data_IF_426044956559
#
_entry.id   IF_426044956559
#
_cell.length_a   1.000
_cell.length_b   1.000
_cell.length_c   1.000
_cell.angle_alpha   90.00
_cell.angle_beta   90.00
_cell.angle_gamma   90.00
#
_symmetry.space_group_name_H-M   'P 1'
#
loop_
_entity.id
_entity.type
_entity.pdbx_description
1 polymer ?
#
# COMPACT_ATOMS: atom_id res chain seq x y z
N UNK A 1 4.69 -79.82 -13.74
CA UNK A 1 3.90 -78.70 -14.32
C UNK A 1 3.32 -77.46 -13.65
N UNK A 2 3.68 -76.30 -13.18
CA UNK A 2 3.32 -75.10 -13.73
C UNK A 2 2.14 -74.81 -12.58
N UNK A 3 1.89 -73.41 -12.15
CA UNK A 3 3.09 -72.45 -11.96
C UNK A 3 1.87 -71.24 -11.30
N UNK A 4 1.89 -69.92 -10.46
CA UNK A 4 1.18 -69.25 -10.10
C UNK A 4 -0.07 -69.61 -8.94
N UNK A 5 -0.26 -68.62 -8.09
CA UNK A 5 0.07 -67.49 -7.93
C UNK A 5 0.13 -67.16 -6.47
N UNK A 6 1.65 -66.74 -6.18
CA UNK A 6 2.04 -65.79 -5.11
C UNK A 6 0.85 -64.72 -4.16
N UNK A 7 0.47 -64.81 -3.34
CA UNK A 7 -0.44 -63.94 -2.61
C UNK A 7 0.11 -64.20 -1.10
N UNK A 8 1.70 -63.51 -0.55
CA UNK A 8 1.97 -63.23 0.77
C UNK A 8 0.70 -62.94 1.47
N UNK A 9 1.37 -63.74 2.66
CA UNK A 9 0.68 -63.55 4.09
C UNK A 9 1.65 -62.81 4.69
N UNK A 10 2.31 -61.60 4.05
CA UNK A 10 2.68 -60.36 4.54
C UNK A 10 1.71 -59.48 5.50
N UNK A 11 1.53 -60.78 6.94
CA UNK A 11 0.02 -59.80 7.96
C UNK A 11 1.24 -59.29 8.87
N UNK A 12 2.30 -58.57 8.33
CA UNK A 12 3.48 -57.79 9.27
C UNK A 12 2.52 -56.47 9.96
N UNK A 13 2.89 -56.98 11.45
CA UNK A 13 2.34 -56.22 11.88
C UNK A 13 2.79 -54.35 11.87
N UNK A 14 3.67 -54.07 11.15
CA UNK A 14 3.64 -52.81 10.46
C UNK A 14 2.87 -52.42 9.62
N UNK A 15 2.11 -53.00 9.06
CA UNK A 15 0.94 -52.84 7.84
C UNK A 15 -0.28 -52.40 8.31
N UNK A 16 -0.52 -53.03 9.99
CA UNK A 16 -1.53 -52.73 10.93
C UNK A 16 -1.32 -51.51 11.36
N UNK A 17 -0.11 -50.94 11.99
CA UNK A 17 0.03 -49.99 12.40
C UNK A 17 0.14 -49.07 11.32
N UNK A 18 0.41 -49.27 10.12
CA UNK A 18 0.13 -48.19 9.32
C UNK A 18 -1.34 -48.13 8.69
N UNK A 19 -1.84 -48.86 8.81
CA UNK A 19 -3.65 -48.66 8.23
C UNK A 19 -4.39 -48.25 10.06
N UNK A 20 -4.04 -48.62 10.84
CA UNK A 20 -3.92 -47.81 12.48
C UNK A 20 -3.52 -46.24 12.69
N UNK A 21 -2.23 -45.85 12.01
CA UNK A 21 -1.96 -44.77 11.71
C UNK A 21 -3.06 -43.33 10.86
N UNK A 22 -2.89 -44.23 9.66
CA UNK A 22 -3.60 -43.82 8.67
C UNK A 22 -4.92 -43.62 8.90
N UNK A 23 -5.75 -44.11 9.66
CA UNK A 23 -7.21 -44.38 10.51
C UNK A 23 -7.10 -43.15 11.24
N UNK A 24 -6.18 -43.18 12.36
CA UNK A 24 -6.24 -42.44 13.69
C UNK A 24 -5.91 -41.04 13.13
N UNK A 25 -4.70 -41.08 12.06
CA UNK A 25 -4.36 -39.36 11.24
C UNK A 25 -5.68 -39.01 10.67
N UNK A 26 -6.55 -39.66 9.89
CA UNK A 26 -7.74 -39.09 9.01
C UNK A 26 -8.88 -39.54 10.43
N UNK A 27 -9.01 -40.06 11.04
CA UNK A 27 -9.96 -39.32 12.59
C UNK A 27 -9.46 -38.17 13.16
N UNK A 28 -8.21 -37.48 13.16
CA UNK A 28 -7.70 -36.59 14.08
C UNK A 28 -8.09 -35.41 13.46
N UNK A 29 -7.70 -35.52 11.94
CA UNK A 29 -7.92 -34.98 10.75
C UNK A 29 -9.28 -33.95 10.70
N UNK A 30 -9.88 -34.91 10.81
CA UNK A 30 -11.95 -35.08 10.33
C UNK A 30 -12.12 -34.05 11.34
N UNK A 31 -11.68 -35.06 12.68
CA UNK A 31 -11.98 -34.08 13.85
C UNK A 31 -11.47 -32.53 13.93
N UNK A 32 -10.24 -32.40 13.90
CA UNK A 32 -9.87 -30.94 14.18
C UNK A 32 -10.31 -30.41 12.40
N UNK A 33 -10.93 -31.07 11.42
CA UNK A 33 -12.05 -30.29 10.61
C UNK A 33 -13.08 -29.45 11.39
N UNK A 34 -14.20 -30.81 12.07
CA UNK A 34 -14.95 -30.67 12.43
C UNK A 34 -15.08 -29.77 13.38
N UNK A 35 -13.90 -29.59 14.97
CA UNK A 35 -13.93 -28.53 15.52
C UNK A 35 -13.48 -27.09 14.99
N UNK A 36 -12.41 -26.75 13.54
CA UNK A 36 -12.52 -25.35 13.07
C UNK A 36 -13.62 -25.37 12.31
N UNK A 37 -14.35 -25.93 12.30
CA UNK A 37 -15.92 -25.55 11.31
C UNK A 37 -16.55 -25.21 12.63
N UNK A 38 -16.89 -26.14 13.66
CA UNK A 38 -17.59 -25.23 14.65
C UNK A 38 -17.39 -23.99 14.98
N UNK A 39 -15.89 -23.79 15.40
CA UNK A 39 -15.19 -22.25 15.57
C UNK A 39 -15.65 -21.48 14.85
N UNK A 40 -15.68 -21.68 13.31
CA UNK A 40 -15.84 -20.73 12.30
C UNK A 40 -17.60 -20.21 12.51
N UNK A 41 -18.53 -21.38 12.84
CA UNK A 41 -19.39 -21.21 13.01
C UNK A 41 -20.10 -20.55 13.80
N UNK A 42 -19.47 -20.22 15.08
CA UNK A 42 -19.26 -19.61 16.34
C UNK A 42 -19.42 -18.27 16.37
N UNK A 43 -17.83 -17.96 15.27
CA UNK A 43 -17.40 -16.63 14.82
C UNK A 43 -18.29 -15.78 14.28
N UNK A 44 -19.18 -16.95 12.62
CA UNK A 44 -19.90 -15.67 11.73
C UNK A 44 -21.12 -15.76 12.62
N UNK A 45 -21.31 -16.27 13.41
CA UNK A 45 -22.77 -16.09 14.70
C UNK A 45 -22.45 -14.90 15.31
N UNK A 46 -21.41 -14.65 15.98
CA UNK A 46 -21.03 -13.20 16.54
C UNK A 46 -20.66 -12.36 15.74
N UNK A 47 -20.16 -12.65 14.31
CA UNK A 47 -20.62 -11.38 13.65
C UNK A 47 -21.87 -11.00 12.62
N UNK A 48 -22.45 -12.08 12.72
CA UNK A 48 -23.89 -11.85 12.15
C UNK A 48 -25.05 -10.91 13.21
N UNK A 49 -25.11 -11.75 14.55
CA UNK A 49 -24.90 -10.79 15.86
C UNK A 49 -24.63 -9.21 15.95
N UNK A 50 -23.49 -9.10 15.44
CA UNK A 50 -23.22 -7.65 16.13
C UNK A 50 -23.70 -6.58 14.26
N UNK A 51 -23.72 -7.61 13.48
CA UNK A 51 -23.53 -6.60 11.67
C UNK A 51 -25.82 -6.70 11.96
N UNK A 52 -26.40 -7.45 13.00
CA UNK A 52 -28.02 -7.22 12.74
C UNK A 52 -28.68 -5.98 12.58
N UNK A 53 -28.09 -5.34 13.81
CA UNK A 53 -28.36 -3.74 14.48
C UNK A 53 -27.50 -2.96 13.50
N UNK A 54 -26.19 -3.26 13.08
CA UNK A 54 -26.19 -2.26 11.92
C UNK A 54 -26.40 -2.25 10.58
N UNK A 55 -26.94 -3.25 10.20
CA UNK A 55 -27.93 -4.11 8.79
C UNK A 55 -29.44 -2.88 9.06
N UNK A 56 -30.24 -3.17 10.18
CA UNK A 56 -31.08 -2.80 10.81
C UNK A 56 -31.11 -0.91 10.71
N UNK A 57 -30.15 -0.55 11.21
CA UNK A 57 -29.96 0.54 11.09
C UNK A 57 -29.48 1.32 9.84
N UNK A 58 -28.76 1.06 8.55
CA UNK A 58 -28.66 1.09 7.25
C UNK A 58 -29.90 0.75 6.23
N UNK A 59 -30.49 -0.12 6.76
CA UNK A 59 -31.72 -0.06 6.11
C UNK A 59 -33.12 1.27 6.17
N UNK A 60 -33.05 1.71 7.78
CA UNK A 60 -33.56 2.33 8.40
C UNK A 60 -33.27 3.76 7.54
N UNK A 61 -31.75 4.01 7.10
CA UNK A 61 -31.70 5.01 6.59
C UNK A 61 -31.65 5.31 5.60
N UNK A 62 -31.91 4.19 4.66
CA UNK A 62 -31.99 4.15 2.95
C UNK A 62 -33.68 3.99 3.23
N UNK A 63 -34.35 3.61 4.18
CA UNK A 63 -35.70 4.02 3.94
C UNK A 63 -36.38 5.21 4.06
N UNK A 64 -35.68 6.02 4.94
CA UNK A 64 -36.01 7.30 4.77
C UNK A 64 -35.69 8.06 4.23
N UNK A 65 -34.08 8.09 3.15
CA UNK A 65 -34.13 8.80 2.14
C UNK A 65 -35.48 7.94 0.66
N UNK A 66 -36.02 6.95 0.81
CA UNK A 66 -36.89 6.98 0.13
C UNK A 66 -37.87 7.67 0.47
N UNK A 67 -38.20 7.56 1.66
CA UNK A 67 -39.22 8.22 1.88
C UNK A 67 -39.43 9.73 1.75
N UNK A 68 -38.12 10.17 2.34
CA UNK A 68 -37.95 11.72 1.81
C UNK A 68 -38.19 12.30 0.10
N UNK A 69 -37.34 11.03 -0.50
CA UNK A 69 -37.70 11.12 -2.51
C UNK A 69 -38.81 10.98 -2.84
N UNK A 70 -40.04 10.18 -2.19
CA UNK A 70 -41.08 10.20 -2.67
C UNK A 70 -41.89 11.37 -1.81
N UNK A 71 -42.13 11.94 -0.82
CA UNK A 71 -42.24 12.97 -0.65
C UNK A 71 -42.00 14.23 -1.65
N UNK A 72 -41.16 14.79 -1.69
CA UNK A 72 -40.29 15.40 -2.81
C UNK A 72 -41.27 14.89 -4.57
N UNK A 73 -41.32 14.06 -4.80
CA UNK A 73 -41.85 13.15 -5.89
C UNK A 73 -43.15 14.23 -6.19
N UNK A 74 -43.65 14.26 -4.70
CA UNK A 74 -45.16 14.71 -5.23
C UNK A 74 -45.31 15.87 -4.97
N UNK A 75 -44.45 17.08 -5.26
CA UNK A 75 -44.17 18.18 -5.55
C UNK A 75 -43.90 18.50 -6.95
N UNK A 76 -43.73 17.17 -7.31
CA UNK A 76 -43.72 17.36 -9.15
C UNK A 76 -42.30 16.59 -9.57
N UNK A 77 -42.46 16.50 -11.10
CA UNK A 77 -40.98 16.25 -11.46
C UNK A 77 -39.90 16.64 -11.87
N UNK A 78 -39.93 18.35 -11.59
CA UNK A 78 -39.07 19.06 -11.90
C UNK A 78 -38.17 19.06 -10.42
N UNK A 79 -38.48 18.71 -9.12
CA UNK A 79 -37.73 18.89 -7.83
C UNK A 79 -37.66 17.11 -7.79
N UNK A 80 -38.50 15.97 -8.05
CA UNK A 80 -37.65 15.36 -7.91
C UNK A 80 -36.35 14.79 -8.63
N UNK A 81 -36.24 15.28 -10.20
CA UNK A 81 -34.86 15.39 -10.87
C UNK A 81 -33.83 15.96 -10.35
N UNK A 82 -34.33 17.45 -9.58
CA UNK A 82 -33.33 17.94 -8.92
C UNK A 82 -32.78 17.26 -7.61
N UNK A 83 -33.52 16.67 -6.82
CA UNK A 83 -33.14 16.23 -5.84
C UNK A 83 -32.02 14.64 -6.21
N UNK A 84 -32.32 14.13 -6.99
CA UNK A 84 -31.77 12.82 -7.78
C UNK A 84 -30.10 13.68 -8.10
N UNK A 85 -29.94 14.74 -8.61
CA UNK A 85 -29.06 15.17 -9.34
C UNK A 85 -28.45 15.68 -8.15
N UNK A 86 -28.69 16.75 -7.40
CA UNK A 86 -27.95 17.27 -5.88
C UNK A 86 -27.49 15.95 -5.07
N UNK A 87 -28.19 14.79 -4.60
CA UNK A 87 -27.55 13.87 -3.94
C UNK A 87 -26.51 13.25 -5.46
N UNK A 88 -26.45 12.88 -6.34
CA UNK A 88 -25.42 12.31 -7.29
C UNK A 88 -24.43 13.23 -7.10
N UNK A 89 -24.31 14.92 -7.04
CA UNK A 89 -23.34 15.56 -7.10
C UNK A 89 -22.93 15.68 -5.95
N UNK A 90 -23.81 15.84 -4.46
CA UNK A 90 -22.96 15.73 -3.21
C UNK A 90 -22.25 14.74 -2.79
N UNK A 91 -22.74 12.74 -3.33
CA UNK A 91 -22.15 11.70 -3.51
C UNK A 91 -21.04 11.83 -4.02
N UNK A 92 -20.45 11.93 -5.02
CA UNK A 92 -19.26 12.04 -5.43
C UNK A 92 -18.24 13.14 -5.18
N UNK A 93 -18.86 14.37 -5.58
CA UNK A 93 -18.01 15.61 -4.72
C UNK A 93 -17.78 15.69 -3.14
N UNK A 94 -18.58 15.53 -2.49
CA UNK A 94 -18.60 15.98 -1.05
C UNK A 94 -18.21 14.72 -0.41
N UNK A 95 -18.41 13.21 -0.39
CA UNK A 95 -18.12 12.48 0.53
C UNK A 95 -17.26 11.96 0.02
N UNK A 96 -16.64 11.59 -1.08
CA UNK A 96 -15.63 11.18 -2.04
C UNK A 96 -14.19 11.75 -1.62
N UNK A 97 -14.43 12.94 -1.86
CA UNK A 97 -13.45 14.45 -1.23
C UNK A 97 -12.92 13.90 0.08
N UNK A 98 -14.48 14.44 1.40
CA UNK A 98 -13.84 14.35 2.23
C UNK A 98 -13.29 12.94 2.66
N UNK A 99 -13.77 11.83 1.96
CA UNK A 99 -13.17 10.38 2.65
C UNK A 99 -11.23 10.29 1.94
N UNK A 100 -11.40 10.99 0.68
CA UNK A 100 -9.87 11.09 0.02
C UNK A 100 -8.78 12.18 1.61
N UNK A 101 -9.86 13.10 1.90
CA UNK A 101 -8.99 14.13 2.47
C UNK A 101 -8.63 13.52 4.26
N UNK A 102 -9.56 12.57 4.57
CA UNK A 102 -9.13 11.79 5.71
C UNK A 102 -8.33 10.46 5.82
N UNK A 103 -8.50 10.09 4.30
CA UNK A 103 -7.37 8.75 4.21
C UNK A 103 -5.87 9.50 3.75
N UNK A 104 -5.80 10.82 2.97
CA UNK A 104 -4.41 11.02 3.41
C UNK A 104 -3.76 11.77 4.54
N UNK A 105 -4.95 12.11 5.36
CA UNK A 105 -4.65 12.65 6.68
C UNK A 105 -3.97 11.63 8.10
N UNK A 106 -5.09 10.50 7.25
CA UNK A 106 -4.57 8.68 8.57
C UNK A 106 -3.52 8.41 8.14
N UNK A 107 -2.77 8.39 6.51
CA UNK A 107 -1.33 7.73 5.99
C UNK A 107 -0.47 9.02 6.50
N UNK A 108 -0.90 10.76 6.06
CA UNK A 108 0.04 11.22 6.66
C UNK A 108 0.59 11.52 7.89
N UNK A 109 -0.13 11.63 9.03
CA UNK A 109 -0.04 11.47 10.96
C UNK A 109 1.19 10.40 10.80
N UNK A 110 1.34 9.33 10.72
CA UNK A 110 2.40 8.22 10.91
C UNK A 110 3.77 8.63 10.43
N UNK A 111 3.51 8.63 9.17
CA UNK A 111 4.82 9.19 8.67
C UNK A 111 5.60 10.36 9.36
N UNK A 112 4.64 11.60 9.38
CA UNK A 112 4.85 12.79 10.37
C UNK A 112 5.84 12.18 11.96
N UNK A 113 5.04 11.51 12.46
CA UNK A 113 5.49 10.90 13.78
C UNK A 113 7.03 10.26 13.48
N UNK A 114 7.01 9.47 12.44
CA UNK A 114 8.59 8.86 11.86
C UNK A 114 9.68 9.39 11.96
N UNK A 115 9.25 10.95 11.51
CA UNK A 115 10.22 11.67 10.73
C UNK A 115 10.47 12.85 12.00
N UNK A 116 9.77 12.89 12.90
CA UNK A 116 9.41 13.56 14.03
C UNK A 116 10.41 12.98 15.05
N UNK A 117 10.35 11.71 15.42
CA UNK A 117 10.71 10.82 16.27
C UNK A 117 11.92 9.95 15.38
N UNK A 118 12.91 9.92 14.29
CA UNK A 118 13.50 9.82 13.89
C UNK A 118 14.84 9.09 14.64
N UNK A 119 15.41 9.90 15.45
CA UNK A 119 16.29 9.78 16.93
C UNK A 119 15.90 8.44 17.78
N UNK A 120 14.85 8.52 18.55
CA UNK A 120 14.00 7.49 19.43
C UNK A 120 13.95 6.68 19.01
N UNK A 121 13.48 6.27 17.98
CA UNK A 121 13.09 5.02 17.30
C UNK A 121 14.49 4.51 16.72
N UNK A 122 15.73 5.02 16.10
CA UNK A 122 16.89 5.03 16.11
C UNK A 122 17.29 4.24 16.89
N UNK A 123 17.44 5.01 18.21
CA UNK A 123 18.08 4.34 19.42
C UNK A 123 16.99 3.37 19.97
N UNK A 124 15.66 2.56 19.73
CA UNK A 124 14.76 1.85 19.95
C UNK A 124 15.33 0.61 19.17
N UNK A 125 15.55 0.75 17.55
CA UNK A 125 16.50 -0.28 16.94
C UNK A 125 17.87 -0.78 17.16
N UNK A 126 18.57 -0.36 17.96
CA UNK A 126 19.82 -0.69 18.84
C UNK A 126 20.94 0.33 17.94
N UNK A 127 20.87 1.37 17.44
CA UNK A 127 21.60 1.86 16.41
C UNK A 127 22.16 3.09 17.65
N UNK A 128 23.50 3.52 17.51
CA UNK A 128 24.79 4.05 18.55
C UNK A 128 23.85 5.30 18.58
N UNK A 129 24.02 6.08 19.98
CA UNK A 129 22.93 6.74 19.96
C UNK A 129 23.95 8.28 19.28
N UNK A 130 24.83 8.12 18.99
CA UNK A 130 25.48 9.76 18.75
C UNK A 130 25.09 9.55 17.03
N UNK A 131 24.97 8.60 16.38
CA UNK A 131 24.59 8.53 14.94
C UNK A 131 23.18 8.76 14.94
N UNK A 132 22.27 8.39 15.54
CA UNK A 132 21.14 8.04 16.02
C UNK A 132 20.34 10.55 16.14
N UNK A 133 21.63 10.61 16.99
CA UNK A 133 21.34 12.17 16.92
C UNK A 133 21.66 13.21 15.88
N UNK A 134 22.22 12.73 15.11
CA UNK A 134 22.55 13.39 13.71
C UNK A 134 21.74 12.82 12.53
N UNK A 135 21.18 11.59 12.60
CA UNK A 135 20.34 11.66 11.67
C UNK A 135 19.10 11.86 12.26
N UNK A 136 18.80 12.42 13.34
CA UNK A 136 17.68 13.26 13.69
C UNK A 136 17.81 14.48 13.18
N UNK A 137 18.81 15.42 13.38
CA UNK A 137 19.18 16.62 12.84
C UNK A 137 18.71 16.47 11.46
N UNK A 138 18.91 15.92 10.59
CA UNK A 138 18.90 15.80 9.08
C UNK A 138 17.79 15.16 8.51
N UNK A 139 16.74 14.62 9.51
CA UNK A 139 15.40 14.35 9.22
C UNK A 139 14.41 15.07 8.99
N UNK A 140 14.33 16.33 9.66
CA UNK A 140 13.31 17.33 9.48
C UNK A 140 13.83 18.55 8.12
N UNK A 141 14.84 18.64 8.14
CA UNK A 141 15.57 19.27 6.91
C UNK A 141 15.37 18.58 5.41
N UNK A 142 15.94 17.34 6.17
CA UNK A 142 15.34 16.07 3.92
C UNK A 142 13.79 15.98 4.11
N UNK A 143 13.49 16.18 4.96
CA UNK A 143 11.87 15.94 4.65
C UNK A 143 11.35 16.98 4.23
N UNK A 144 11.88 18.59 4.74
CA UNK A 144 11.20 19.63 4.25
C UNK A 144 11.66 20.03 2.39
N UNK A 145 12.92 19.05 2.18
CA UNK A 145 13.66 19.68 1.02
C UNK A 145 12.65 18.60 0.08
N UNK A 146 12.26 17.50 0.31
CA UNK A 146 11.58 16.40 -0.30
C UNK A 146 10.37 16.95 -0.80
N UNK A 147 9.55 17.15 0.41
CA UNK A 147 8.24 18.19 0.19
C UNK A 147 8.14 19.33 -0.47
N UNK A 148 9.18 20.49 -0.82
CA UNK A 148 9.09 21.40 -1.29
C UNK A 148 9.38 20.81 -2.57
N UNK A 149 10.25 19.89 -3.27
CA UNK A 149 10.10 19.28 -4.57
C UNK A 149 9.20 18.99 -5.12
N UNK A 150 8.37 17.46 -4.06
CA UNK A 150 7.25 17.94 -4.59
C UNK A 150 5.66 18.52 -5.09
N UNK A 151 5.74 19.55 -4.02
CA UNK A 151 5.00 20.45 -4.20
C UNK A 151 5.48 21.98 -5.12
N UNK A 152 6.64 21.80 -5.57
CA UNK A 152 6.98 22.87 -6.89
C UNK A 152 6.56 21.92 -8.21
N UNK A 153 6.16 20.47 -8.05
CA UNK A 153 5.69 19.78 -9.44
C UNK A 153 4.77 19.95 -9.90
N UNK A 154 3.88 19.87 -8.45
CA UNK A 154 2.12 20.14 -8.36
C UNK A 154 1.80 21.89 -8.58
N UNK A 155 2.90 22.57 -7.78
CA UNK A 155 2.62 23.91 -8.34
C UNK A 155 2.34 24.26 -9.05
N UNK A 156 3.66 23.45 -10.30
CA UNK A 156 3.56 23.98 -11.85
C UNK A 156 2.69 22.88 -12.37
N UNK A 157 1.88 21.94 -12.25
CA UNK A 157 0.55 21.25 -12.98
C UNK A 157 0.03 22.26 -12.46
N UNK A 158 -0.59 22.74 -11.76
CA UNK A 158 -1.31 23.55 -11.23
C UNK A 158 -1.81 25.19 -11.87
N UNK A 159 -0.12 25.56 -12.38
CA UNK A 159 -0.28 27.01 -12.90
C UNK A 159 -0.27 26.62 -14.39
N UNK A 160 -0.37 25.25 -14.67
CA UNK A 160 -0.20 24.89 -16.51
C UNK A 160 -1.86 24.97 -16.44
N UNK A 161 -3.04 24.66 -15.67
CA UNK A 161 -4.26 24.83 -15.44
C UNK A 161 -5.09 26.15 -16.04
N UNK A 162 -4.06 27.16 -15.45
CA UNK A 162 -4.47 28.43 -16.06
C UNK A 162 -4.19 29.32 -17.07
N UNK A 163 -3.49 28.32 -18.18
CA UNK A 163 -3.10 28.77 -19.60
C UNK A 163 -4.14 28.83 -20.54
N UNK A 164 -3.67 29.67 -21.51
CA UNK A 164 -5.48 29.93 -22.69
C UNK A 164 -5.87 28.86 -23.02
N UNK A 165 -5.14 27.43 -23.11
CA UNK A 165 -5.72 26.53 -23.09
C UNK A 165 -5.07 25.07 -22.58
N UNK A 166 -5.93 25.49 -21.32
CA UNK A 166 -5.49 24.62 -20.27
C UNK A 166 -6.08 22.82 -20.40
N UNK A 167 -6.36 23.00 -20.87
CA UNK A 167 -6.74 21.03 -21.67
C UNK A 167 -5.43 20.71 -22.06
N UNK A 168 -4.90 21.47 -23.03
CA UNK A 168 -3.49 20.90 -24.07
C UNK A 168 -2.57 20.91 -23.33
N UNK A 169 -2.49 22.27 -22.76
CA UNK A 169 -0.87 22.55 -21.82
C UNK A 169 -0.89 21.18 -20.32
N UNK A 170 -2.25 21.23 -19.73
CA UNK A 170 -2.10 20.57 -19.12
C UNK A 170 -1.76 18.64 -19.21
N UNK A 171 -2.50 18.13 -20.52
CA UNK A 171 -2.50 17.26 -20.97
C UNK A 171 -0.89 17.00 -21.06
N UNK A 172 -0.35 18.29 -21.77
CA UNK A 172 0.99 17.84 -22.21
C UNK A 172 2.03 17.73 -20.86
N UNK A 173 1.73 18.88 -20.22
CA UNK A 173 2.44 19.19 -19.13
C UNK A 173 2.57 17.32 -17.91
N UNK A 174 1.01 17.10 -18.14
CA UNK A 174 1.39 15.51 -17.12
C UNK A 174 2.08 14.15 -17.91
N UNK A 175 2.00 14.02 -19.38
CA UNK A 175 2.74 13.23 -20.05
C UNK A 175 3.73 13.68 -20.02
N UNK A 176 4.92 15.16 -20.17
CA UNK A 176 6.24 14.64 -19.97
C UNK A 176 6.47 14.99 -18.61
N UNK A 177 5.61 15.02 -17.26
CA UNK A 177 5.71 14.82 -16.25
C UNK A 177 5.96 13.12 -15.85
N UNK A 178 5.51 12.01 -16.47
CA UNK A 178 5.27 10.94 -16.16
C UNK A 178 6.55 10.29 -16.85
N UNK A 179 6.97 11.00 -18.58
CA UNK A 179 7.94 10.37 -18.96
C UNK A 179 8.77 10.76 -17.84
N UNK A 180 9.16 12.26 -17.54
CA UNK A 180 10.14 12.56 -16.58
C UNK A 180 10.55 11.64 -15.57
N UNK A 181 9.25 11.09 -14.79
CA UNK A 181 9.51 10.56 -13.62
C UNK A 181 9.66 9.01 -13.96
N UNK A 182 9.49 8.31 -14.95
CA UNK A 182 9.97 7.03 -15.55
C UNK A 182 11.51 7.19 -15.85
N UNK A 183 12.25 8.13 -16.42
CA UNK A 183 13.45 8.39 -16.19
C UNK A 183 14.58 8.65 -15.19
N UNK A 184 13.36 9.63 -14.07
CA UNK A 184 14.08 9.70 -13.10
C UNK A 184 14.21 8.54 -11.86
N UNK A 185 13.15 7.66 -11.94
CA UNK A 185 13.50 6.49 -11.08
C UNK A 185 15.19 5.76 -11.64
N UNK A 186 15.65 5.82 -12.89
CA UNK A 186 17.10 5.55 -12.88
C UNK A 186 17.88 5.92 -11.99
N UNK A 187 18.24 7.27 -11.97
CA UNK A 187 18.98 8.33 -11.22
C UNK A 187 18.36 8.50 -9.71
N UNK A 188 17.41 7.81 -9.58
CA UNK A 188 16.99 8.06 -8.05
C UNK A 188 17.31 6.31 -7.43
N UNK A 189 17.77 5.69 -8.16
CA UNK A 189 17.86 4.33 -8.10
C UNK A 189 19.20 4.24 -7.51
N UNK A 190 20.11 5.03 -8.34
CA UNK A 190 21.46 4.82 -8.74
C UNK A 190 21.91 5.81 -6.90
N UNK A 191 21.29 6.83 -7.07
CA UNK A 191 21.43 7.96 -5.65
C UNK A 191 21.02 6.90 -4.68
N UNK A 192 20.25 6.22 -4.16
CA UNK A 192 20.20 5.20 -3.43
C UNK A 192 21.00 4.12 -3.04
N UNK A 193 21.62 3.38 -4.20
CA UNK A 193 22.50 2.27 -4.10
C UNK A 193 23.87 3.15 -3.58
N UNK A 194 24.47 4.31 -4.16
CA UNK A 194 25.92 5.48 -3.76
C UNK A 194 25.35 5.66 -2.63
N UNK A 195 24.38 6.09 -1.86
CA UNK A 195 23.98 6.62 -0.49
C UNK A 195 24.12 5.45 0.53
N UNK A 196 23.93 4.18 0.41
CA UNK A 196 24.05 2.99 0.85
C UNK A 196 25.30 2.87 1.03
N UNK A 197 25.86 2.57 0.01
CA UNK A 197 27.20 2.10 -0.39
C UNK A 197 28.23 3.06 0.32
N UNK A 198 28.32 4.16 0.19
CA UNK A 198 29.18 5.40 1.07
C UNK A 198 28.70 5.70 2.59
N UNK A 199 27.42 5.44 3.09
CA UNK A 199 27.41 4.93 3.66
C UNK A 199 27.66 3.87 5.02
N UNK A 200 28.36 2.92 4.49
CA UNK A 200 28.88 1.58 4.34
C UNK A 200 30.38 1.61 4.36
N UNK A 201 30.70 2.07 4.02
CA UNK A 201 31.98 2.35 3.68
C UNK A 201 32.55 3.28 4.69
N UNK A 202 32.33 4.48 4.86
CA UNK A 202 32.12 5.41 6.29
C UNK A 202 32.37 4.91 7.38
N UNK A 203 31.24 3.90 7.78
CA UNK A 203 30.99 3.45 8.52
C UNK A 203 31.98 2.05 9.53
N UNK A 204 32.52 1.49 7.97
CA UNK A 204 33.60 0.78 8.25
C UNK A 204 34.78 1.22 8.48
N UNK A 205 35.30 2.68 8.46
CA UNK A 205 36.41 3.20 8.38
C UNK A 205 37.19 3.58 6.91
N UNK A 206 36.66 3.04 6.06
CA UNK A 206 37.30 2.95 4.56
C UNK A 206 37.05 4.32 3.60
N UNK A 207 37.37 5.52 3.94
CA UNK A 207 37.28 6.53 3.23
C UNK A 207 37.64 7.03 1.73
N UNK A 208 38.83 5.59 1.20
CA UNK A 208 38.97 5.47 -0.08
C UNK A 208 38.11 5.03 -0.94
N UNK A 209 37.29 3.89 -0.33
CA UNK A 209 36.56 2.85 -0.99
C UNK A 209 35.10 3.62 -0.68
N UNK A 210 34.72 4.87 -0.49
CA UNK A 210 33.51 5.60 -0.22
C UNK A 210 33.92 6.68 -1.51
N UNK A 211 34.80 7.16 -1.50
CA UNK A 211 34.77 8.06 -2.97
C UNK A 211 35.25 7.37 -3.66
N UNK A 212 35.62 6.25 -4.26
CA UNK A 212 35.58 5.33 -5.39
C UNK A 212 34.35 5.43 -5.46
N UNK A 213 33.27 4.89 -4.61
CA UNK A 213 32.10 4.38 -4.89
C UNK A 213 31.31 5.93 -5.31
N UNK A 214 31.02 7.08 -4.83
CA UNK A 214 30.79 7.96 -5.34
C UNK A 214 31.12 8.43 -7.31
N UNK A 215 32.56 8.18 -7.59
CA UNK A 215 33.13 8.20 -8.69
C UNK A 215 32.48 7.53 -9.51
N UNK A 216 32.43 5.91 -9.38
CA UNK A 216 31.68 4.88 -9.90
C UNK A 216 30.42 5.45 -10.42
N UNK A 217 29.07 5.98 -9.42
CA UNK A 217 28.31 6.36 -9.76
C UNK A 217 27.70 7.35 -10.90
N UNK A 218 28.90 8.46 -10.38
CA UNK A 218 29.21 9.48 -11.69
C UNK A 218 28.96 9.38 -12.40
N UNK A 219 30.19 8.24 -13.04
CA UNK A 219 30.39 7.39 -14.41
C UNK A 219 29.17 7.00 -15.26
N UNK A 220 28.65 6.08 -14.59
CA UNK A 220 27.11 5.60 -14.33
C UNK A 220 26.21 6.80 -14.88
N UNK A 221 25.56 7.37 -13.74
CA UNK A 221 24.91 8.90 -14.31
C UNK A 221 25.81 9.58 -15.49
N UNK A 222 26.86 9.89 -15.93
CA UNK A 222 27.10 10.44 -16.64
C UNK A 222 27.02 9.41 -18.28
N UNK A 223 27.01 8.21 -18.45
CA UNK A 223 26.63 7.38 -19.46
C UNK A 223 25.14 7.24 -19.49
N UNK A 224 24.55 7.47 -18.51
CA UNK A 224 22.69 7.14 -18.60
C UNK A 224 22.49 9.08 -19.12
N UNK A 225 22.50 9.35 -18.72
CA UNK A 225 22.76 11.21 -19.68
C UNK A 225 23.14 11.30 -21.07
N UNK A 226 24.33 10.45 -21.01
CA UNK A 226 24.74 10.42 -22.80
C UNK A 226 23.81 9.40 -23.30
N UNK A 227 22.93 8.53 -23.14
CA UNK A 227 22.26 7.54 -23.56
C UNK A 227 20.79 7.72 -23.76
N UNK A 228 19.94 8.58 -22.93
CA UNK A 228 19.02 9.66 -23.01
C UNK A 228 19.12 10.55 -23.64
N UNK A 229 20.16 11.10 -23.74
CA UNK A 229 20.38 12.82 -24.58
C UNK A 229 21.10 12.37 -25.92
N UNK A 230 20.91 11.26 -26.48
CA UNK A 230 21.66 10.66 -27.72
C UNK A 230 20.38 10.09 -28.58
N UNK A 231 19.06 9.51 -28.09
CA UNK A 231 17.93 9.27 -27.91
C UNK A 231 16.78 10.37 -28.65
N UNK A 232 17.03 11.46 -28.28
CA UNK A 232 16.40 12.79 -29.06
C UNK A 232 17.34 13.39 -30.34
#
# INVERSE_FOLDING_TARGET
>A
MEREHQKTSLNSPLIQNLEQDGSIVDVEKSKSSAIRRTEILEEVRKQLWLAGPLIIVNLLNFSLQVISVMFVGHLGELALSGTSMANSFASVTGFTFLRAMFSLMIVSIPIAIIWANTRSILIFLGQDPEISIEAGKLAIPSALMVCLELWSFEMVVLLSGLLPNPKLETSVLSICLNTVGIVWMIPLGFGGAVSTRVSNELGAGHPQAASLAVSVVLVMVLVEAIIVGAGE
#
